data_IF_528416375118
#
_entry.id   IF_528416375118
#
_cell.length_a   1.000
_cell.length_b   1.000
_cell.length_c   1.000
_cell.angle_alpha   90.00
_cell.angle_beta   90.00
_cell.angle_gamma   90.00
#
_symmetry.space_group_name_H-M   'P 1'
#
loop_
_entity.id
_entity.type
_entity.pdbx_description
1 polymer ?
#
# COMPACT_ATOMS: atom_id res chain seq x y z
N UNK A 1 4.70 8.17 -22.87
CA UNK A 1 3.91 7.97 -21.86
C UNK A 1 3.36 6.36 -22.27
N UNK A 2 3.39 5.34 -21.20
CA UNK A 2 3.17 3.75 -21.31
C UNK A 2 3.91 3.00 -21.56
N UNK A 3 4.96 2.96 -21.31
CA UNK A 3 5.45 1.72 -21.38
C UNK A 3 5.89 1.07 -19.86
N UNK A 4 4.73 1.24 -19.18
CA UNK A 4 5.31 -0.15 -18.04
C UNK A 4 4.80 -1.47 -18.39
N UNK A 5 6.11 -1.99 -18.33
CA UNK A 5 6.36 -3.64 -18.33
C UNK A 5 5.02 -4.04 -17.83
N UNK A 6 4.73 -4.87 -18.40
CA UNK A 6 3.02 -5.58 -17.52
C UNK A 6 3.83 -6.84 -16.80
N UNK A 7 3.35 -6.76 -15.25
CA UNK A 7 3.89 -7.07 -14.24
C UNK A 7 3.58 -8.64 -14.71
N UNK A 8 4.01 -10.19 -13.94
CA UNK A 8 3.66 -11.23 -14.48
C UNK A 8 2.55 -12.10 -13.88
N UNK A 9 1.67 -11.26 -13.53
CA UNK A 9 0.23 -11.16 -12.67
C UNK A 9 -0.67 -10.40 -13.79
N UNK A 10 -0.54 -9.28 -14.14
CA UNK A 10 -1.03 -8.43 -14.85
C UNK A 10 -0.96 -9.24 -16.67
N UNK A 11 -0.01 -9.55 -16.90
CA UNK A 11 0.09 -10.55 -17.88
C UNK A 11 -0.89 -11.56 -18.00
N UNK A 12 -0.75 -12.06 -17.01
CA UNK A 12 -1.73 -13.69 -17.03
C UNK A 12 -2.79 -12.98 -17.06
N UNK A 13 -3.52 -12.14 -15.93
CA UNK A 13 -4.92 -11.30 -16.26
C UNK A 13 -5.28 -11.46 -18.02
N UNK A 14 -4.50 -10.95 -18.53
CA UNK A 14 -4.36 -10.50 -19.93
C UNK A 14 -4.81 -11.28 -20.91
N UNK A 15 -4.03 -12.02 -20.77
CA UNK A 15 -4.19 -13.99 -21.43
C UNK A 15 -5.21 -14.09 -21.06
N UNK A 16 -6.10 -14.66 -20.48
CA UNK A 16 -7.05 -14.84 -19.67
C UNK A 16 -8.34 -14.07 -20.36
N UNK A 17 -8.95 -12.92 -20.36
CA UNK A 17 -9.58 -11.90 -20.77
C UNK A 17 -9.65 -12.47 -22.43
N UNK A 18 -8.01 -12.17 -22.85
CA UNK A 18 -8.18 -12.10 -24.33
C UNK A 18 -8.61 -13.69 -24.83
N UNK A 19 -8.23 -14.60 -23.95
CA UNK A 19 -8.50 -16.49 -24.38
C UNK A 19 -9.68 -15.94 -24.09
N UNK A 20 -10.80 -15.55 -23.24
CA UNK A 20 -12.04 -15.73 -22.98
C UNK A 20 -13.13 -15.33 -24.10
N UNK A 21 -12.79 -13.98 -24.46
CA UNK A 21 -13.45 -12.87 -25.60
C UNK A 21 -12.97 -13.72 -26.72
N UNK A 22 -11.82 -14.55 -27.22
CA UNK A 22 -11.66 -15.15 -28.12
C UNK A 22 -12.80 -16.29 -28.39
N UNK A 23 -12.65 -17.12 -27.08
CA UNK A 23 -13.61 -18.36 -27.23
C UNK A 23 -15.49 -17.79 -27.17
N UNK A 24 -15.46 -16.42 -26.76
CA UNK A 24 -17.01 -16.15 -26.41
C UNK A 24 -16.89 -16.08 -28.17
N UNK A 25 -16.29 -15.25 -28.76
CA UNK A 25 -16.52 -14.88 -29.96
C UNK A 25 -16.50 -16.03 -30.99
N UNK A 26 -16.20 -17.85 -30.78
CA UNK A 26 -15.68 -18.47 -31.37
C UNK A 26 -17.20 -19.20 -31.11
N UNK A 27 -17.61 -19.29 -30.24
CA UNK A 27 -18.64 -19.56 -29.87
C UNK A 27 -19.78 -19.08 -30.30
N UNK A 28 -20.11 -17.90 -30.46
CA UNK A 28 -21.25 -17.24 -31.15
C UNK A 28 -21.40 -17.20 -32.36
N UNK A 29 -20.42 -16.95 -33.06
CA UNK A 29 -20.62 -16.85 -34.68
C UNK A 29 -20.02 -18.39 -35.53
N UNK A 30 -18.95 -19.15 -34.97
CA UNK A 30 -18.89 -19.91 -35.84
C UNK A 30 -19.39 -21.68 -35.30
N UNK A 31 -19.94 -21.52 -34.26
CA UNK A 31 -20.50 -22.99 -33.58
C UNK A 31 -22.48 -22.76 -33.69
N UNK A 32 -22.94 -23.55 -34.17
CA UNK A 32 -24.15 -24.21 -34.20
C UNK A 32 -24.68 -24.01 -32.86
N UNK A 33 -26.44 -23.99 -32.56
CA UNK A 33 -26.51 -24.64 -31.22
C UNK A 33 -26.15 -26.06 -31.03
N UNK A 34 -25.57 -26.32 -30.27
CA UNK A 34 -24.95 -27.84 -30.00
C UNK A 34 -24.40 -27.77 -28.77
N UNK A 35 -24.51 -29.16 -28.13
CA UNK A 35 -23.89 -29.17 -26.81
C UNK A 35 -22.24 -28.55 -26.82
N UNK A 36 -21.66 -28.62 -28.02
CA UNK A 36 -20.29 -28.03 -28.48
C UNK A 36 -20.40 -26.31 -27.40
N UNK A 37 -21.64 -25.63 -28.02
CA UNK A 37 -21.59 -23.93 -28.25
C UNK A 37 -21.33 -23.86 -26.35
N UNK A 38 -22.06 -24.75 -25.74
CA UNK A 38 -22.52 -25.01 -23.88
C UNK A 38 -20.63 -25.14 -23.74
N UNK A 39 -19.85 -26.12 -24.15
CA UNK A 39 -18.76 -26.47 -23.70
C UNK A 39 -18.02 -25.23 -23.64
N UNK A 40 -18.07 -24.54 -24.59
CA UNK A 40 -17.19 -23.40 -25.18
C UNK A 40 -17.69 -22.37 -24.19
N UNK A 41 -18.83 -22.05 -23.94
CA UNK A 41 -19.03 -21.04 -22.84
C UNK A 41 -18.86 -21.57 -21.65
N UNK A 42 -18.77 -22.55 -20.92
CA UNK A 42 -18.40 -23.24 -19.77
C UNK A 42 -16.67 -23.15 -19.08
N UNK A 43 -16.07 -23.38 -20.45
CA UNK A 43 -14.49 -23.65 -20.51
C UNK A 43 -14.07 -21.28 -20.50
N UNK A 44 -14.86 -20.59 -21.49
CA UNK A 44 -14.78 -19.80 -21.17
C UNK A 44 -14.98 -18.62 -20.02
N UNK A 45 -16.50 -19.10 -19.31
CA UNK A 45 -16.54 -19.15 -18.11
C UNK A 45 -15.24 -19.15 -16.48
N UNK A 46 -14.57 -20.96 -17.09
CA UNK A 46 -13.93 -20.78 -16.28
C UNK A 46 -12.52 -20.11 -16.46
N UNK A 47 -12.31 -20.01 -17.76
CA UNK A 47 -10.94 -19.32 -17.42
C UNK A 47 -11.19 -17.90 -17.44
N UNK A 48 -12.32 -17.23 -17.53
CA UNK A 48 -12.00 -15.47 -16.87
C UNK A 48 -12.22 -15.29 -15.87
N UNK A 49 -13.59 -16.40 -15.21
CA UNK A 49 -14.00 -16.33 -13.58
C UNK A 49 -13.08 -16.94 -12.09
N UNK A 50 -12.37 -18.16 -12.78
CA UNK A 50 -11.67 -18.62 -12.06
C UNK A 50 -11.13 -17.63 -10.39
N UNK A 51 -10.33 -16.95 -10.82
CA UNK A 51 -9.80 -15.73 -9.72
C UNK A 51 -10.86 -15.80 -8.65
N UNK A 52 -12.44 -14.86 -9.38
CA UNK A 52 -13.06 -14.50 -8.64
C UNK A 52 -13.54 -15.76 -7.83
N UNK A 53 -14.31 -16.62 -8.59
CA UNK A 53 -14.82 -18.09 -7.75
C UNK A 53 -14.07 -18.47 -6.96
N UNK A 54 -12.59 -18.40 -7.10
CA UNK A 54 -11.43 -18.78 -5.99
C UNK A 54 -11.20 -17.45 -4.74
N UNK A 55 -12.09 -16.62 -5.30
CA UNK A 55 -11.86 -15.39 -4.32
C UNK A 55 -13.03 -15.74 -3.19
N UNK A 56 -14.08 -16.16 -4.26
CA UNK A 56 -15.40 -15.94 -3.41
C UNK A 56 -15.31 -16.84 -2.38
N UNK A 57 -15.29 -17.85 -2.61
CA UNK A 57 -14.99 -19.51 -2.12
C UNK A 57 -13.76 -19.15 -0.39
N UNK A 58 -12.97 -18.70 -0.86
CA UNK A 58 -11.64 -18.16 0.13
C UNK A 58 -12.25 -17.14 1.32
N UNK A 59 -13.18 -16.34 0.97
CA UNK A 59 -13.85 -15.35 1.75
C UNK A 59 -15.15 -15.24 2.62
N UNK A 60 -15.61 -16.64 1.69
CA UNK A 60 -16.89 -17.27 2.51
C UNK A 60 -16.40 -17.96 3.34
N UNK A 61 -15.21 -18.84 3.34
CA UNK A 61 -14.61 -19.76 4.67
C UNK A 61 -13.29 -18.70 5.77
N UNK A 62 -13.62 -17.50 5.37
CA UNK A 62 -13.12 -16.51 6.07
C UNK A 62 -13.93 -15.63 7.39
N UNK A 63 -15.13 -15.68 6.85
CA UNK A 63 -16.08 -15.21 7.24
C UNK A 63 -16.77 -13.96 6.77
N UNK A 64 -16.09 -13.14 5.46
CA UNK A 64 -16.44 -12.37 5.00
C UNK A 64 -17.71 -12.56 3.90
N UNK A 65 -18.94 -12.93 4.73
CA UNK A 65 -20.20 -13.30 3.65
C UNK A 65 -20.64 -12.28 2.84
N UNK A 66 -21.12 -12.04 2.13
CA UNK A 66 -21.38 -10.66 1.19
C UNK A 66 -20.51 -9.85 0.70
N UNK A 67 -19.45 -10.16 0.19
CA UNK A 67 -18.53 -9.30 -1.05
C UNK A 67 -18.96 -9.67 -2.09
N UNK A 68 -18.47 -8.27 -3.41
CA UNK A 68 -18.54 -8.38 -4.81
C UNK A 68 -18.20 -9.81 -5.23
N UNK A 69 -17.17 -10.37 -4.81
CA UNK A 69 -16.74 -11.74 -5.45
C UNK A 69 -17.89 -12.71 -5.54
N UNK A 70 -18.57 -13.17 -4.15
CA UNK A 70 -19.80 -13.40 -3.45
C UNK A 70 -20.68 -13.68 -4.56
N UNK A 71 -21.59 -11.98 -4.79
CA UNK A 71 -22.43 -11.60 -5.61
C UNK A 71 -22.19 -12.10 -7.10
N UNK A 72 -21.17 -11.27 -7.04
CA UNK A 72 -20.80 -11.93 -8.94
C UNK A 72 -20.62 -13.70 -9.04
N UNK A 73 -20.34 -14.24 -8.09
CA UNK A 73 -20.44 -15.77 -8.23
C UNK A 73 -21.74 -16.68 -8.61
N UNK A 74 -22.70 -16.09 -7.22
CA UNK A 74 -24.01 -16.31 -7.10
C UNK A 74 -25.46 -16.02 -8.40
N UNK A 75 -24.67 -14.46 -8.92
CA UNK A 75 -25.42 -14.21 -10.06
C UNK A 75 -24.71 -14.96 -11.37
N UNK A 76 -23.33 -15.18 -11.49
CA UNK A 76 -22.98 -15.82 -13.00
C UNK A 76 -23.46 -17.80 -12.86
N UNK A 77 -23.35 -18.01 -11.42
CA UNK A 77 -23.47 -19.36 -11.49
C UNK A 77 -25.11 -19.75 -11.60
N UNK A 78 -26.09 -18.73 -10.58
CA UNK A 78 -27.23 -18.52 -10.86
C UNK A 78 -27.55 -18.31 -12.15
N UNK A 79 -27.17 -17.71 -13.04
CA UNK A 79 -27.11 -17.46 -14.65
C UNK A 79 -26.96 -18.99 -15.92
N UNK A 80 -25.84 -19.88 -15.00
CA UNK A 80 -25.88 -20.94 -15.89
C UNK A 80 -26.96 -22.00 -15.01
N UNK A 81 -26.97 -21.99 -13.82
CA UNK A 81 -27.89 -22.86 -13.91
C UNK A 81 -29.59 -22.47 -14.52
N UNK A 82 -30.02 -21.31 -15.06
CA UNK A 82 -30.87 -21.45 -15.62
C UNK A 82 -30.98 -21.27 -17.38
N UNK A 83 -29.33 -21.78 -18.04
CA UNK A 83 -29.26 -22.01 -19.38
C UNK A 83 -28.84 -20.52 -20.08
N UNK A 84 -28.39 -19.72 -19.20
CA UNK A 84 -28.35 -17.97 -20.03
C UNK A 84 -26.73 -18.15 -19.46
N UNK A 85 -26.35 -18.90 -20.58
CA UNK A 85 -24.48 -19.22 -20.48
C UNK A 85 -23.94 -17.79 -21.34
N UNK A 86 -24.54 -17.12 -22.31
CA UNK A 86 -24.09 -16.28 -22.99
C UNK A 86 -23.68 -15.17 -22.22
N UNK A 87 -24.74 -14.65 -21.31
CA UNK A 87 -24.66 -13.57 -20.02
C UNK A 87 -24.02 -13.63 -19.23
N UNK A 88 -24.08 -15.21 -18.00
CA UNK A 88 -22.97 -15.18 -17.26
C UNK A 88 -21.43 -15.14 -17.65
N UNK A 89 -20.67 -15.66 -18.75
CA UNK A 89 -19.72 -15.32 -19.56
C UNK A 89 -19.40 -13.88 -19.68
N UNK A 90 -20.41 -12.94 -20.31
CA UNK A 90 -20.25 -11.63 -20.95
C UNK A 90 -20.13 -11.12 -19.46
N UNK A 91 -20.85 -11.28 -18.13
CA UNK A 91 -20.89 -10.57 -17.07
C UNK A 91 -19.50 -10.79 -16.68
N UNK A 92 -19.05 -11.82 -16.20
CA UNK A 92 -17.63 -11.98 -15.74
C UNK A 92 -16.32 -11.51 -16.44
N UNK A 93 -16.72 -11.47 -17.89
CA UNK A 93 -15.72 -11.01 -18.71
C UNK A 93 -15.22 -10.09 -18.38
N UNK A 94 -16.63 -8.91 -18.52
CA UNK A 94 -16.94 -7.19 -17.74
C UNK A 94 -15.49 -7.36 -16.92
N UNK A 95 -16.25 -7.82 -15.75
CA UNK A 95 -15.70 -7.79 -14.53
C UNK A 95 -14.16 -7.77 -14.20
N UNK A 96 -13.51 -9.01 -15.06
CA UNK A 96 -12.30 -9.09 -15.19
C UNK A 96 -11.42 -8.09 -15.68
N UNK A 97 -12.18 -7.41 -16.70
CA UNK A 97 -11.16 -6.01 -17.54
C UNK A 97 -11.30 -5.45 -16.60
N UNK A 98 -12.18 -5.06 -15.52
CA UNK A 98 -12.40 -4.06 -14.75
C UNK A 98 -11.44 -3.69 -13.82
N UNK A 99 -11.56 -5.52 -13.32
CA UNK A 99 -10.33 -5.45 -12.31
C UNK A 99 -9.11 -5.60 -12.83
N UNK A 100 -8.58 -5.91 -13.94
CA UNK A 100 -7.32 -5.28 -14.66
C UNK A 100 -6.84 -4.05 -14.71
N UNK A 101 -7.96 -3.47 -15.06
CA UNK A 101 -7.51 -1.94 -15.43
C UNK A 101 -6.94 -1.27 -13.98
N UNK A 102 -8.04 -1.65 -12.79
CA UNK A 102 -8.25 -0.79 -11.21
C UNK A 102 -6.56 -1.87 -11.00
N UNK A 103 -5.72 -2.53 -10.98
CA UNK A 103 -4.91 -2.96 -10.84
C UNK A 103 -3.84 -2.63 -11.63
N UNK A 104 -3.52 -2.31 -12.47
CA UNK A 104 -2.44 -1.37 -13.21
C UNK A 104 -2.25 0.40 -12.76
N UNK A 105 -3.56 0.69 -12.52
CA UNK A 105 -3.79 1.93 -12.03
C UNK A 105 -2.92 2.39 -10.30
N UNK A 106 -3.97 1.11 -9.24
CA UNK A 106 -3.15 1.12 -8.32
C UNK A 106 -1.57 1.12 -8.09
N UNK A 107 -1.24 -0.15 -8.87
CA UNK A 107 0.39 -0.19 -9.42
C UNK A 107 1.24 0.58 -9.02
N UNK A 108 0.96 1.57 -10.70
CA UNK A 108 1.48 2.67 -11.20
C UNK A 108 1.15 3.73 -9.97
N UNK A 109 0.57 3.90 -8.81
CA UNK A 109 0.44 5.00 -8.33
C UNK A 109 1.59 4.79 -7.02
N UNK A 110 1.65 3.16 -6.72
CA UNK A 110 2.39 3.11 -5.62
C UNK A 110 4.24 2.65 -6.29
N UNK A 111 4.58 1.98 -7.04
CA UNK A 111 6.02 2.53 -7.84
C UNK A 111 6.37 3.34 -7.28
N UNK A 112 5.81 4.47 -7.90
CA UNK A 112 6.58 6.13 -7.38
C UNK A 112 6.96 6.39 -5.92
N UNK A 113 6.28 5.47 -5.14
CA UNK A 113 6.45 6.11 -3.41
C UNK A 113 7.93 5.06 -3.36
N UNK A 114 7.83 4.14 -3.51
CA UNK A 114 9.24 2.85 -2.91
C UNK A 114 10.29 3.70 -4.08
N UNK A 115 10.78 4.43 -4.58
CA UNK A 115 11.87 4.38 -5.12
C UNK A 115 12.45 5.69 -3.88
N UNK A 116 11.87 6.11 -3.24
CA UNK A 116 12.24 7.20 -2.54
C UNK A 116 12.55 6.91 -0.65
N UNK A 117 12.40 5.69 -0.34
CA UNK A 117 12.51 4.92 0.53
C UNK A 117 13.54 4.92 1.18
N UNK A 118 14.33 4.15 0.89
CA UNK A 118 15.74 3.48 1.25
C UNK A 118 16.67 4.38 1.23
N UNK A 119 16.84 5.07 2.45
CA UNK A 119 18.98 5.39 2.78
C UNK A 119 18.82 5.10 4.30
N UNK A 120 19.19 4.17 4.80
CA UNK A 120 20.03 3.25 5.76
C UNK A 120 20.85 3.08 5.71
N UNK A 121 21.86 3.40 6.75
CA UNK A 121 22.78 2.82 7.02
C UNK A 121 22.83 0.63 6.55
N UNK A 122 22.64 0.42 5.90
CA UNK A 122 22.83 -1.40 5.58
C UNK A 122 24.23 -1.90 6.45
N UNK A 123 25.26 -0.77 6.65
CA UNK A 123 26.54 -2.04 7.45
C UNK A 123 26.77 -1.19 8.35
N UNK A 124 27.22 -1.36 9.52
CA UNK A 124 28.37 -1.34 10.38
C UNK A 124 29.48 -1.89 10.95
N UNK A 125 30.31 -1.61 12.10
CA UNK A 125 31.57 -2.24 12.20
C UNK A 125 31.52 -2.89 13.77
N UNK A 126 31.79 -3.96 14.07
CA UNK A 126 31.34 -4.36 15.80
C UNK A 126 33.22 -5.09 15.61
N UNK A 127 33.43 -4.74 16.89
CA UNK A 127 34.68 -5.72 17.14
C UNK A 127 34.49 -6.68 18.17
N UNK A 128 34.98 -7.86 17.49
CA UNK A 128 34.91 -8.89 17.73
C UNK A 128 36.42 -10.21 17.98
N UNK A 129 36.87 -10.83 18.92
CA UNK A 129 38.41 -11.05 19.47
C UNK A 129 39.27 -9.99 19.08
N UNK A 130 38.91 -8.61 19.36
CA UNK A 130 40.13 -7.16 19.14
C UNK A 130 39.94 -6.60 17.53
N UNK A 131 38.98 -7.59 16.59
CA UNK A 131 39.27 -7.22 14.98
C UNK A 131 37.82 -6.57 14.84
N UNK A 132 37.83 -5.50 13.99
CA UNK A 132 36.63 -4.84 13.37
C UNK A 132 36.20 -5.53 12.59
N UNK A 133 34.96 -5.97 12.16
CA UNK A 133 34.27 -6.97 11.40
C UNK A 133 33.15 -5.84 11.28
N UNK A 134 32.86 -5.62 9.64
CA UNK A 134 31.69 -5.17 9.13
C UNK A 134 30.52 -6.49 9.17
N UNK A 135 29.37 -6.22 9.61
CA UNK A 135 27.86 -6.37 10.10
C UNK A 135 27.24 -5.99 9.58
N UNK A 136 26.39 -6.26 9.10
CA UNK A 136 24.56 -5.63 8.60
C UNK A 136 23.94 -5.20 9.80
N UNK A 137 23.73 -3.87 9.94
CA UNK A 137 23.25 -3.14 11.28
C UNK A 137 21.69 -4.31 11.95
N UNK A 138 21.31 -4.95 11.42
CA UNK A 138 20.07 -5.83 11.59
C UNK A 138 20.25 -6.87 12.73
N UNK A 139 21.81 -7.46 12.14
CA UNK A 139 22.29 -8.20 13.25
C UNK A 139 23.03 -8.19 13.86
N UNK A 140 22.92 -7.09 13.97
CA UNK A 140 23.96 -6.68 15.61
C UNK A 140 22.90 -7.07 16.71
N UNK A 141 23.99 -7.32 17.98
CA UNK A 141 22.96 -7.86 19.28
C UNK A 141 23.45 -6.92 20.22
N UNK A 142 22.32 -6.91 21.05
CA UNK A 142 22.60 -6.27 22.46
C UNK A 142 23.81 -6.73 23.37
N UNK A 143 24.42 -5.68 24.18
CA UNK A 143 26.12 -6.14 24.43
C UNK A 143 27.02 -6.00 23.16
N UNK A 144 26.71 -6.10 22.03
CA UNK A 144 27.99 -6.23 21.17
C UNK A 144 28.74 -4.80 21.06
N UNK A 145 30.06 -4.98 20.72
CA UNK A 145 30.88 -3.44 20.43
C UNK A 145 30.81 -2.57 19.73
N UNK A 146 30.39 -1.69 18.88
CA UNK A 146 30.43 -1.16 18.00
C UNK A 146 31.60 -0.15 17.85
N UNK A 147 32.11 0.22 16.58
CA UNK A 147 33.04 1.12 16.04
C UNK A 147 32.36 2.32 15.60
N UNK A 148 32.51 3.45 15.41
CA UNK A 148 31.53 4.57 15.06
C UNK A 148 32.83 5.50 14.28
N UNK A 149 32.57 5.55 13.32
CA UNK A 149 34.32 6.32 12.70
C UNK A 149 33.22 8.00 12.29
N UNK A 150 34.01 9.33 12.21
CA UNK A 150 33.62 10.43 11.51
C UNK A 150 32.91 10.15 10.39
N UNK A 151 31.59 10.77 10.58
CA UNK A 151 30.71 10.45 9.28
C UNK A 151 29.91 9.48 9.20
N UNK A 152 29.88 8.48 9.73
CA UNK A 152 29.22 7.61 10.22
C UNK A 152 27.82 7.80 10.88
N UNK A 153 26.41 7.79 10.49
CA UNK A 153 25.36 7.24 11.24
C UNK A 153 25.18 6.47 11.79
N UNK A 154 24.89 6.69 13.40
CA UNK A 154 24.88 5.33 14.56
C UNK A 154 23.48 4.68 14.17
N UNK A 155 24.10 3.17 13.72
CA UNK A 155 23.08 2.45 13.24
C UNK A 155 22.38 1.95 14.58
N UNK A 156 22.00 1.78 15.58
CA UNK A 156 21.47 1.31 16.66
C UNK A 156 22.33 2.13 18.00
N UNK A 157 20.80 2.22 19.01
CA UNK A 157 21.36 2.80 20.33
C UNK A 157 22.15 1.97 21.45
N UNK A 158 23.41 3.01 22.17
CA UNK A 158 24.43 1.97 23.04
C UNK A 158 24.91 3.32 23.65
N UNK A 159 25.78 2.85 24.19
CA UNK A 159 26.27 3.87 25.42
C UNK A 159 27.84 3.97 25.00
N UNK A 160 28.44 4.92 25.15
CA UNK A 160 29.75 5.39 24.60
C UNK A 160 30.86 4.35 26.01
N UNK A 161 31.73 4.02 25.49
CA UNK A 161 32.42 2.75 26.79
C UNK A 161 34.03 3.72 26.55
N UNK A 162 34.21 4.10 25.09
CA UNK A 162 35.70 4.94 25.12
C UNK A 162 35.44 5.92 23.99
N UNK A 163 35.98 7.13 23.95
CA UNK A 163 36.19 8.24 22.62
C UNK A 163 35.21 9.19 23.70
N UNK A 164 35.52 10.00 23.00
CA UNK A 164 34.59 11.65 22.69
C UNK A 164 34.28 12.26 21.27
N UNK A 165 33.23 12.73 21.72
CA UNK A 165 33.36 13.14 19.78
C UNK A 165 32.06 14.01 19.98
N UNK A 166 31.81 15.17 18.98
CA UNK A 166 30.65 15.93 18.55
C UNK A 166 30.21 15.19 17.67
N UNK A 167 28.40 14.92 18.06
CA UNK A 167 27.23 14.62 17.28
C UNK A 167 26.31 15.36 16.90
N UNK A 168 26.53 15.17 15.79
CA UNK A 168 24.72 16.06 14.97
C UNK A 168 23.67 14.91 15.25
N UNK A 169 22.38 16.02 16.24
CA UNK A 169 21.65 14.98 16.44
C UNK A 169 20.22 16.06 15.60
N UNK A 170 20.19 16.32 14.79
CA UNK A 170 19.27 17.36 13.87
C UNK A 170 18.56 16.30 13.29
N UNK A 171 18.92 14.99 13.02
CA UNK A 171 18.03 14.05 12.40
C UNK A 171 16.45 13.83 14.02
N UNK A 172 17.24 13.73 14.64
CA UNK A 172 16.52 13.32 16.36
C UNK A 172 15.43 14.67 16.62
N UNK A 173 16.25 15.65 16.94
CA UNK A 173 15.91 16.96 17.54
C UNK A 173 15.20 18.23 16.80
N UNK A 174 15.88 18.63 15.88
CA UNK A 174 15.92 19.43 14.59
C UNK A 174 16.64 20.37 15.06
N UNK A 175 17.97 20.30 16.09
CA UNK A 175 18.83 21.25 16.28
C UNK A 175 20.03 21.20 15.33
N UNK A 176 20.50 22.13 14.69
CA UNK A 176 21.78 22.09 14.27
C UNK A 176 23.15 22.46 14.63
N UNK A 177 23.00 22.51 16.39
CA UNK A 177 24.17 22.85 17.03
C UNK A 177 24.55 21.78 18.05
N UNK A 178 25.72 20.99 17.03
CA UNK A 178 26.42 19.82 17.59
C UNK A 178 26.54 19.78 18.79
N UNK A 179 26.00 18.32 19.84
CA UNK A 179 25.96 18.23 20.87
C UNK A 179 27.69 17.31 21.29
N UNK A 180 28.33 17.78 22.19
CA UNK A 180 29.36 17.18 22.66
C UNK A 180 29.10 16.05 23.64
N UNK A 181 29.48 14.72 23.27
CA UNK A 181 29.37 13.47 23.47
C UNK A 181 30.58 12.39 24.36
N UNK A 182 30.66 12.26 25.78
CA UNK A 182 31.73 11.37 26.34
C UNK A 182 31.57 9.91 26.71
N UNK A 183 32.63 9.77 27.09
CA UNK A 183 32.24 8.05 27.99
C UNK A 183 31.21 8.19 28.90
N UNK A 184 30.18 7.07 29.09
CA UNK A 184 29.27 6.56 29.43
C UNK A 184 27.76 7.70 29.22
N UNK A 185 28.00 8.52 28.34
CA UNK A 185 26.77 8.56 27.49
C UNK A 185 26.08 8.23 27.00
N UNK A 186 25.00 8.51 26.52
CA UNK A 186 23.87 7.70 25.52
C UNK A 186 24.01 7.90 23.74
N UNK A 187 23.94 7.50 23.43
CA UNK A 187 24.26 7.48 21.79
C UNK A 187 23.01 6.43 21.41
N UNK A 188 22.42 7.64 20.26
CA UNK A 188 21.33 7.27 20.15
C UNK A 188 21.37 7.06 18.74
N UNK A 189 20.38 6.24 17.93
CA UNK A 189 20.42 5.60 16.64
C UNK A 189 19.95 6.87 16.04
N UNK A 190 20.90 6.99 14.56
CA UNK A 190 20.42 8.59 13.66
C UNK A 190 21.14 9.45 13.57
N UNK A 191 21.86 9.75 15.15
CA UNK A 191 22.79 11.01 15.23
C UNK A 191 24.46 10.50 14.05
N UNK A 192 24.52 11.52 13.97
CA UNK A 192 25.65 11.30 12.87
C UNK A 192 26.66 11.96 13.77
N UNK A 193 28.15 10.95 13.98
CA UNK A 193 29.20 11.07 14.28
C UNK A 193 30.00 12.40 13.40
N UNK A 194 30.55 14.05 14.20
CA UNK A 194 31.08 14.05 13.30
C UNK A 194 32.71 14.59 13.41
N UNK A 195 32.99 14.10 14.51
CA UNK A 195 34.57 13.74 14.87
C UNK A 195 34.83 12.62 15.64
N UNK A 196 36.22 12.29 16.01
CA UNK A 196 36.36 11.06 17.06
C UNK A 196 35.93 9.90 16.51
N UNK A 197 36.51 9.03 17.15
CA UNK A 197 36.27 7.76 17.08
C UNK A 197 35.57 7.13 18.06
N UNK A 198 34.08 6.66 17.88
CA UNK A 198 33.42 5.98 19.42
C UNK A 198 33.45 4.28 19.15
N UNK A 199 33.70 4.33 20.47
CA UNK A 199 33.30 2.70 20.81
C UNK A 199 32.15 2.94 21.25
N UNK A 200 31.65 1.64 20.85
CA UNK A 200 29.69 1.77 21.75
C UNK A 200 29.59 0.39 22.61
N UNK A 201 28.48 0.28 23.55
CA UNK A 201 28.10 -0.65 23.87
C UNK A 201 27.01 -0.85 23.24
N UNK A 202 26.12 -1.41 22.72
CA UNK A 202 24.77 -1.74 22.65
C UNK A 202 23.76 -1.79 23.38
N UNK A 203 22.73 -0.84 23.53
CA UNK A 203 21.96 -1.39 24.81
C UNK A 203 20.57 -1.61 24.17
N UNK A 204 20.19 -1.55 22.95
CA UNK A 204 19.23 -2.02 22.23
C UNK A 204 19.71 -2.50 20.55
N UNK A 205 18.55 -3.53 20.80
CA UNK A 205 18.39 -4.19 19.58
C UNK A 205 17.66 -3.29 17.78
N UNK A 206 18.05 -3.89 17.10
CA UNK A 206 17.96 -2.82 15.62
C UNK A 206 16.62 -2.50 15.70
N UNK A 207 15.93 -3.28 15.88
CA UNK A 207 14.44 -3.03 15.86
C UNK A 207 13.89 -2.15 16.98
N UNK A 208 14.33 -2.03 17.95
CA UNK A 208 14.10 -1.43 19.51
C UNK A 208 14.58 0.02 19.76
N UNK A 209 15.48 0.09 18.65
CA UNK A 209 16.19 1.23 18.18
C UNK A 209 15.60 2.91 18.46
N UNK A 210 16.04 3.85 18.85
CA UNK A 210 15.07 5.05 19.03
C UNK A 210 14.60 5.35 17.51
N UNK A 211 15.42 5.59 16.35
CA UNK A 211 14.54 5.74 15.26
C UNK A 211 13.93 5.02 14.93
N UNK A 212 13.85 3.21 15.13
CA UNK A 212 13.40 1.93 14.47
C UNK A 212 12.11 2.79 15.30
N UNK A 213 11.73 3.17 16.70
CA UNK A 213 10.16 3.39 17.63
C UNK A 213 9.41 4.36 16.98
N UNK A 214 10.87 5.73 16.39
CA UNK A 214 10.10 7.10 15.96
C UNK A 214 9.63 6.37 14.12
N UNK A 215 10.43 5.56 13.81
CA UNK A 215 9.29 4.85 12.47
C UNK A 215 8.47 4.07 12.66
N UNK A 216 8.24 2.84 13.43
CA UNK A 216 7.10 2.24 14.17
C UNK A 216 6.16 3.22 14.15
N UNK A 217 6.26 4.14 15.28
CA UNK A 217 5.13 5.38 15.37
C UNK A 217 4.30 6.15 14.12
N UNK A 218 5.72 6.51 13.04
CA UNK A 218 5.06 7.34 12.54
C UNK A 218 4.44 6.40 11.05
N UNK A 219 5.13 5.29 10.86
CA UNK A 219 4.05 3.98 10.22
C UNK A 219 2.54 3.51 10.61
N UNK A 220 2.60 3.19 11.99
CA UNK A 220 1.86 2.88 12.47
C UNK A 220 0.51 4.12 12.34
N UNK A 221 1.19 5.25 12.50
CA UNK A 221 0.24 6.44 12.50
C UNK A 221 0.03 6.67 10.86
N UNK A 222 0.47 6.06 9.76
CA UNK A 222 0.43 5.89 8.43
C UNK A 222 -0.43 4.57 8.31
N UNK A 223 -0.60 3.86 8.47
CA UNK A 223 -1.18 2.59 8.50
C UNK A 223 -2.78 2.93 8.92
N UNK A 224 -3.15 3.88 8.91
CA UNK A 224 -5.16 4.13 9.33
C UNK A 224 -5.47 4.50 7.91
N UNK A 225 -6.30 3.50 7.87
CA UNK A 225 -7.56 4.06 6.66
C UNK A 225 -8.19 5.59 7.07
N UNK A 226 -8.15 6.32 6.20
CA UNK A 226 -9.25 7.35 5.90
C UNK A 226 -10.58 7.18 6.42
N UNK A 227 -11.63 7.92 7.03
CA UNK A 227 -12.44 7.69 7.40
C UNK A 227 -13.18 7.42 6.02
N UNK A 228 -13.22 8.21 4.79
CA UNK A 228 -13.71 7.97 3.64
C UNK A 228 -13.50 6.40 3.00
N UNK A 229 -12.53 6.14 2.99
CA UNK A 229 -12.00 4.52 3.04
C UNK A 229 -13.00 3.36 3.89
N UNK A 230 -12.85 4.08 5.39
CA UNK A 230 -13.78 2.96 6.50
C UNK A 230 -15.39 3.27 5.70
N UNK A 231 -15.66 4.57 5.40
CA UNK A 231 -16.87 4.58 5.04
C UNK A 231 -17.20 3.25 3.86
N UNK A 232 -16.49 3.45 3.02
CA UNK A 232 -16.85 2.13 1.73
C UNK A 232 -16.71 0.91 2.39
N UNK A 233 -16.18 0.36 3.32
CA UNK A 233 -16.18 -1.00 3.91
C UNK A 233 -17.67 -0.72 4.76
N UNK A 234 -17.99 0.14 5.11
CA UNK A 234 -19.21 0.05 6.07
C UNK A 234 -20.10 -0.17 5.21
N UNK A 235 -20.12 0.67 3.83
CA UNK A 235 -20.93 0.53 2.88
C UNK A 235 -21.48 -0.51 2.59
N UNK A 236 -20.52 -1.00 2.10
CA UNK A 236 -20.55 -2.86 0.97
C UNK A 236 -21.06 -3.90 2.53
N UNK A 237 -20.93 -3.47 3.55
CA UNK A 237 -21.50 -4.47 4.59
C UNK A 237 -23.07 -4.56 4.66
N UNK A 238 -23.26 -3.23 4.83
CA UNK A 238 -25.29 -3.26 4.37
C UNK A 238 -25.47 -3.04 3.44
N UNK A 239 -25.08 -2.31 2.73
CA UNK A 239 -25.35 -2.75 0.69
C UNK A 239 -25.75 -4.09 0.40
N UNK A 240 -24.35 -5.09 0.42
CA UNK A 240 -24.72 -6.24 -0.06
C UNK A 240 -25.69 -7.03 0.09
N UNK A 241 -26.13 -6.95 1.93
CA UNK A 241 -27.08 -8.09 2.07
C UNK A 241 -28.08 -7.74 1.74
N UNK A 242 -28.86 -6.12 1.62
CA UNK A 242 -29.71 -5.44 1.02
C UNK A 242 -30.30 -5.68 -0.21
N UNK A 243 -29.36 -6.12 -1.03
CA UNK A 243 -28.96 -6.15 -2.06
C UNK A 243 -29.83 -7.74 -2.48
N UNK A 244 -28.96 -8.75 -1.58
CA UNK A 244 -29.22 -10.18 -1.96
C UNK A 244 -30.96 -10.80 -1.53
N UNK A 245 -31.22 -9.85 0.17
CA UNK A 245 -32.62 -10.17 0.16
C UNK A 245 -33.51 -9.67 -0.31
N UNK A 246 -32.99 -8.43 -0.99
CA UNK A 246 -34.23 -8.29 -2.55
C UNK A 246 -34.41 -8.50 -3.69
N UNK A 247 -33.11 -9.30 -4.34
CA UNK A 247 -33.48 -10.30 -5.08
C UNK A 247 -33.95 -11.25 -4.98
N UNK A 248 -33.66 -11.74 -3.45
CA UNK A 248 -34.40 -12.96 -3.19
C UNK A 248 -35.79 -12.84 -3.08
N UNK A 249 -36.47 -11.54 -2.36
CA UNK A 249 -37.73 -11.12 -2.94
C UNK A 249 -38.26 -10.59 -4.02
N UNK A 250 -37.60 -10.22 -4.95
CA UNK A 250 -38.06 -10.13 -6.50
C UNK A 250 -37.89 -11.68 -6.69
N UNK A 251 -37.46 -12.73 -6.52
CA UNK A 251 -37.06 -13.77 -7.28
C UNK A 251 -38.47 -14.62 -6.79
N UNK A 252 -39.15 -14.59 -5.36
CA UNK A 252 -40.21 -15.18 -4.69
C UNK A 252 -41.51 -14.61 -4.75
N UNK A 253 -41.61 -13.43 -4.61
CA UNK A 253 -42.82 -12.89 -3.96
C UNK A 253 -43.81 -12.32 -4.93
N UNK A 254 -43.36 -12.04 -6.35
CA UNK A 254 -44.34 -11.53 -7.52
C UNK A 254 -44.54 -13.30 -8.00
N UNK A 255 -44.01 -13.95 -8.55
CA UNK A 255 -44.21 -15.69 -8.63
C UNK A 255 -45.44 -16.14 -7.76
N UNK A 256 -45.45 -15.91 -6.68
CA UNK A 256 -46.18 -16.12 -4.94
C UNK A 256 -47.58 -15.94 -5.41
N UNK A 257 -47.85 -13.86 -5.32
CA UNK A 257 -48.94 -12.87 -5.53
C UNK A 257 -49.35 -13.48 -6.93
N UNK A 258 -48.89 -13.31 -8.04
CA UNK A 258 -49.57 -13.10 -9.27
C UNK A 258 -49.43 -14.64 -9.73
N UNK A 259 -48.93 -15.70 -9.12
CA UNK A 259 -49.06 -16.85 -9.60
C UNK A 259 -48.98 -17.33 -11.12
N UNK A 260 -47.20 -16.47 -11.44
CA UNK A 260 -46.60 -16.59 -12.69
C UNK A 260 -45.27 -17.49 -12.72
N UNK A 261 -44.79 -18.44 -13.57
CA UNK A 261 -43.64 -19.19 -13.57
C UNK A 261 -42.80 -18.21 -13.04
N UNK A 262 -41.83 -19.11 -11.84
CA UNK A 262 -40.59 -18.78 -11.56
C UNK A 262 -39.16 -18.43 -11.91
N UNK A 263 -39.38 -18.92 -13.38
CA UNK A 263 -38.19 -18.82 -14.19
C UNK A 263 -37.77 -16.95 -14.69
N UNK A 264 -38.65 -16.30 -15.25
CA UNK A 264 -38.56 -15.04 -15.54
C UNK A 264 -38.30 -14.30 -14.51
N UNK A 265 -38.81 -14.24 -13.24
CA UNK A 265 -38.63 -13.54 -12.25
C UNK A 265 -37.08 -14.56 -11.55
N UNK A 266 -37.10 -15.19 -11.35
CA UNK A 266 -35.04 -15.70 -11.41
C UNK A 266 -34.13 -14.99 -11.93
N UNK A 267 -34.71 -15.01 -13.32
CA UNK A 267 -33.52 -14.31 -13.99
C UNK A 267 -33.40 -13.10 -14.12
N UNK A 268 -34.59 -12.17 -13.90
CA UNK A 268 -34.73 -10.53 -13.38
C UNK A 268 -33.82 -10.82 -11.84
N UNK A 269 -33.89 -11.38 -11.04
CA UNK A 269 -33.35 -11.20 -10.04
C UNK A 269 -31.82 -11.56 -10.07
N UNK A 270 -31.40 -12.18 -10.79
CA UNK A 270 -29.84 -12.17 -11.34
C UNK A 270 -29.33 -11.17 -12.03
N UNK A 271 -30.23 -10.60 -13.10
CA UNK A 271 -29.90 -9.38 -13.70
C UNK A 271 -29.60 -8.26 -12.53
N UNK A 272 -30.64 -7.93 -11.44
CA UNK A 272 -30.74 -7.16 -10.36
C UNK A 272 -29.21 -7.42 -9.62
N UNK A 273 -28.80 -8.77 -9.51
CA UNK A 273 -27.51 -8.79 -8.58
C UNK A 273 -26.53 -8.45 -9.29
N UNK A 274 -26.15 -8.36 -10.52
CA UNK A 274 -25.34 -7.72 -11.45
C UNK A 274 -24.80 -6.43 -11.71
N UNK A 275 -26.25 -5.65 -11.92
CA UNK A 275 -26.35 -4.63 -12.09
C UNK A 275 -26.16 -3.75 -10.48
N UNK A 276 -26.25 -4.56 -9.55
CA UNK A 276 -26.34 -3.62 -8.21
C UNK A 276 -24.88 -3.98 -8.16
N UNK A 277 -23.92 -4.33 -8.44
CA UNK A 277 -22.45 -4.41 -7.92
C UNK A 277 -21.94 -2.78 -7.93
N UNK A 278 -21.34 -2.33 -6.72
CA UNK A 278 -21.14 -0.95 -6.25
C UNK A 278 -19.82 -0.77 -6.54
N UNK A 279 -19.28 -1.84 -8.04
CA UNK A 279 -17.98 -2.22 -8.02
C UNK A 279 -17.21 -0.20 -8.28
N UNK A 280 -17.77 0.47 -9.00
CA UNK A 280 -17.45 1.65 -9.27
C UNK A 280 -16.82 2.59 -7.80
N UNK A 281 -18.16 2.53 -7.75
CA UNK A 281 -17.79 3.34 -6.28
C UNK A 281 -16.94 2.77 -4.79
N UNK A 282 -16.80 1.58 -5.13
CA UNK A 282 -16.27 0.81 -4.08
C UNK A 282 -14.46 1.12 -4.43
N UNK A 283 -14.13 1.10 -5.70
CA UNK A 283 -13.06 1.29 -6.33
C UNK A 283 -12.30 2.89 -6.56
N UNK A 284 -13.66 3.78 -6.42
CA UNK A 284 -13.70 5.51 -6.67
C UNK A 284 -12.55 5.67 -5.67
N UNK A 285 -12.30 5.26 -4.45
CA UNK A 285 -11.82 6.06 -3.51
C UNK A 285 -10.58 5.87 -3.20
N UNK A 286 -10.31 4.96 -3.12
CA UNK A 286 -8.56 4.14 -3.39
C UNK A 286 -7.88 4.38 -4.29
N UNK A 287 -8.73 4.61 -5.57
CA UNK A 287 -8.04 4.91 -6.73
C UNK A 287 -8.03 6.56 -6.58
N UNK A 288 -8.89 7.31 -6.30
CA UNK A 288 -8.67 8.75 -6.21
C UNK A 288 -7.59 9.10 -4.86
N UNK A 289 -7.41 8.39 -3.71
CA UNK A 289 -6.10 8.16 -3.26
C UNK A 289 -4.59 8.08 -3.39
N UNK A 290 -4.74 7.07 -4.00
CA UNK A 290 -3.39 6.17 -5.01
C UNK A 290 -2.77 7.25 -6.11
N UNK A 291 -4.22 7.29 -6.69
CA UNK A 291 -3.52 8.83 -8.42
C UNK A 291 -3.17 10.23 -7.67
N UNK A 292 -3.48 10.60 -6.59
CA UNK A 292 -3.02 12.01 -5.68
C UNK A 292 -1.69 11.65 -5.44
N UNK A 293 -1.49 10.53 -4.45
CA UNK A 293 -0.40 10.39 -4.24
C UNK A 293 0.94 10.18 -5.07
N UNK A 294 0.24 9.47 -6.34
CA UNK A 294 1.66 8.94 -7.19
C UNK A 294 1.33 10.35 -7.91
N UNK A 295 0.54 11.60 -8.15
CA UNK A 295 0.75 12.82 -8.68
C UNK A 295 1.52 13.61 -7.50
N UNK A 296 1.21 13.83 -6.17
CA UNK A 296 2.22 14.18 -5.30
C UNK A 296 3.77 14.28 -5.76
N UNK A 297 3.82 12.74 -5.33
CA UNK A 297 5.21 12.00 -5.67
C UNK A 297 6.21 12.60 -6.98
N UNK A 298 5.19 12.91 -8.30
CA UNK A 298 6.29 13.22 -9.50
C UNK A 298 6.48 14.50 -9.19
N UNK A 299 6.14 15.40 -8.46
CA UNK A 299 6.39 16.57 -8.07
C UNK A 299 7.40 16.87 -6.88
N UNK A 300 7.97 16.01 -6.76
CA UNK A 300 8.71 15.50 -5.21
C UNK A 300 8.03 15.68 -3.79
N UNK A 301 6.62 15.69 -3.95
CA UNK A 301 6.23 15.53 -2.36
C UNK A 301 6.09 14.42 -1.85
N UNK A 302 6.63 13.33 -1.32
CA UNK A 302 6.36 12.38 -0.31
C UNK A 302 4.84 12.68 0.43
N UNK A 303 3.86 11.91 0.36
CA UNK A 303 3.21 11.49 0.78
C UNK A 303 2.75 10.29 1.49
N UNK A 304 2.70 9.85 2.74
CA UNK A 304 2.96 8.72 3.38
C UNK A 304 1.66 7.83 3.72
N UNK A 305 0.43 8.03 3.44
CA UNK A 305 -0.61 7.59 3.07
C UNK A 305 -2.21 8.27 2.57
N UNK A 306 -3.08 7.84 2.53
CA UNK A 306 -4.10 8.30 2.49
C UNK A 306 -4.66 9.37 2.95
N UNK A 307 -4.83 8.79 4.78
CA UNK A 307 -5.21 9.68 5.55
C UNK A 307 -4.11 11.09 6.12
N UNK A 308 -2.94 11.01 5.53
CA UNK A 308 -2.08 12.09 4.93
C UNK A 308 -2.79 13.52 4.07
N UNK A 309 -3.09 12.51 2.92
CA UNK A 309 -3.75 13.19 2.21
C UNK A 309 -5.05 13.80 2.32
N UNK A 310 -5.86 13.32 3.09
CA UNK A 310 -7.18 13.69 3.72
C UNK A 310 -6.98 14.97 4.24
N UNK A 311 -6.61 14.58 5.38
CA UNK A 311 -5.68 15.55 6.89
C UNK A 311 -5.12 16.14 6.02
N UNK A 312 -4.67 17.08 4.69
CA UNK A 312 -3.92 17.88 4.46
C UNK A 312 -5.26 18.92 3.31
N UNK A 313 -6.70 18.22 3.01
CA UNK A 313 -7.65 18.92 2.90
C UNK A 313 -8.15 19.67 4.02
N UNK A 314 -7.67 19.61 5.31
CA UNK A 314 -8.58 20.36 6.26
C UNK A 314 -6.97 21.26 6.87
N UNK A 315 -6.55 21.44 6.83
CA UNK A 315 -5.04 22.34 7.01
C UNK A 315 -5.70 23.84 6.49
N UNK A 316 -5.66 24.66 7.52
CA UNK A 316 -5.82 26.41 7.45
C UNK A 316 -5.10 27.03 7.45
N UNK A 317 -3.63 26.59 8.32
CA UNK A 317 -2.73 27.32 8.97
C UNK A 317 -1.24 26.28 8.49
N UNK A 318 -0.47 26.92 8.43
CA UNK A 318 1.00 26.05 8.56
C UNK A 318 1.83 26.38 9.18
N UNK A 319 2.32 25.87 10.11
CA UNK A 319 3.62 26.64 11.35
C UNK A 319 4.80 25.87 10.69
N UNK A 320 6.00 26.76 10.51
CA UNK A 320 7.20 25.72 10.03
C UNK A 320 8.10 26.32 11.57
N UNK A 321 9.00 25.12 11.69
CA UNK A 321 10.37 25.20 12.34
C UNK A 321 11.05 26.12 11.19
N UNK A 322 11.79 26.76 12.40
CA UNK A 322 12.83 27.84 11.73
C UNK A 322 14.15 27.30 11.60
N UNK A 323 14.74 26.36 12.28
CA UNK A 323 16.40 25.71 11.73
C UNK A 323 15.95 24.30 10.82
N UNK A 324 16.38 24.15 9.51
CA UNK A 324 16.33 22.90 9.03
C UNK A 324 15.31 23.16 7.77
N UNK A 325 14.76 23.77 8.51
CA UNK A 325 12.74 24.04 7.31
C UNK A 325 13.07 25.44 6.66
N UNK A 326 12.66 26.66 7.62
CA UNK A 326 13.35 27.59 6.94
C UNK A 326 14.60 28.38 6.29
N UNK A 327 15.69 27.63 7.03
CA UNK A 327 17.56 27.70 7.23
C UNK A 327 17.44 26.71 6.56
N UNK A 328 18.92 27.06 6.00
CA UNK A 328 19.91 25.78 5.23
C UNK A 328 20.09 25.09 6.28
N UNK A 329 20.13 25.38 7.32
CA UNK A 329 20.83 24.35 8.53
C UNK A 329 22.07 24.71 8.40
N UNK A 330 23.15 25.33 7.91
CA UNK A 330 24.49 25.88 7.57
C UNK A 330 24.98 27.36 8.66
N UNK A 331 25.74 27.35 9.30
CA UNK A 331 26.48 28.40 9.96
C UNK A 331 27.44 29.30 8.88
N UNK A 332 27.04 30.41 9.29
CA UNK A 332 28.05 31.20 8.18
C UNK A 332 28.45 32.61 9.06
N UNK A 333 29.46 32.78 8.95
CA UNK A 333 29.82 34.27 9.54
C UNK A 333 29.33 35.32 8.92
N UNK A 334 27.91 35.91 9.40
CA UNK A 334 27.23 36.98 8.78
C UNK A 334 28.10 38.69 8.81
N UNK A 335 28.48 38.92 10.27
CA UNK A 335 29.53 40.00 10.32
C UNK A 335 30.51 39.87 11.56
N UNK A 336 31.92 40.68 11.33
CA UNK A 336 32.86 40.75 12.61
C UNK A 336 32.61 42.06 13.16
N UNK A 337 32.86 42.19 14.34
CA UNK A 337 32.82 43.92 15.14
C UNK A 337 34.28 43.45 15.58
N UNK A 338 35.55 44.13 14.92
CA UNK A 338 36.73 44.02 15.24
C UNK A 338 37.01 45.51 16.02
N UNK A 339 37.18 45.37 17.24
CA UNK A 339 37.53 46.46 18.21
C UNK A 339 38.98 47.27 17.49
N UNK A 340 38.99 48.95 18.31
CA UNK A 340 39.92 49.28 17.47
C UNK A 340 41.08 49.26 17.55
N UNK A 341 41.93 48.86 16.56
CA UNK A 341 43.06 48.73 16.27
C UNK A 341 43.34 47.12 16.16
N UNK A 342 42.03 46.35 15.67
CA UNK A 342 42.23 45.12 14.66
C UNK A 342 41.49 45.13 13.59
N UNK A 343 41.96 44.55 12.89
CA UNK A 343 40.61 44.26 11.47
C UNK A 343 39.77 42.81 11.66
N UNK A 344 38.62 43.10 10.87
CA UNK A 344 37.88 42.28 10.36
C UNK A 344 37.99 40.69 10.25
N UNK A 345 39.54 40.67 9.86
CA UNK A 345 40.27 39.17 9.28
C UNK A 345 40.96 39.09 10.37
#
# INVERSE_FOLDING_TARGET
MINSKLNAKQRRALIRIVAGILLVLCASFLVPESNLKIAIYLIAYLIAGYPILIKAIRHLFHGKLFDENFLMTVATVGAILIRQFPEAVMVILLYEIGEFFQDKAIESSQASVTDLLDKRPSETLRIRNGHEEKILSEKVKVGDLLVIKPGDQVPVDGRIIDGEADVDTAVLTGESVPRHLQINDQLLSGMIVQDGVLKVKVTHAYNDSTVAKILDLVENAANRKTKTENFITKFSRVYTPVVVFSALLLAIVPPLILHTEFRPWISRALIFLVISCPCALVISVPLSYFSGIGAASKIGALIKGSNYLEALTKVDGAIFDKTGTLTKGKFTVTQVHAVTGFSEE
#
